data_IF_024801211144
#
_entry.id   IF_024801211144
#
_cell.length_a   1.000
_cell.length_b   1.000
_cell.length_c   1.000
_cell.angle_alpha   90.00
_cell.angle_beta   90.00
_cell.angle_gamma   90.00
#
_symmetry.space_group_name_H-M   'P 1'
#
loop_
_entity.id
_entity.type
_entity.pdbx_description
1 polymer ?
#
# COMPACT_ATOMS: atom_id res chain seq x y z
N UNK A 1 12.10 20.89 21.86
CA UNK A 1 10.79 20.01 22.67
C UNK A 1 9.74 19.94 20.78
N UNK A 2 10.14 18.60 20.50
CA UNK A 2 9.19 18.34 19.14
C UNK A 2 7.76 18.57 19.50
N UNK A 3 7.38 19.82 19.07
CA UNK A 3 5.65 19.59 19.18
C UNK A 3 5.12 18.32 18.94
N UNK A 4 3.73 17.85 19.57
CA UNK A 4 3.39 16.64 19.79
C UNK A 4 2.75 15.88 18.29
N UNK A 5 1.93 16.78 17.19
CA UNK A 5 2.11 17.13 16.34
C UNK A 5 2.90 16.40 15.03
N UNK A 6 4.45 17.13 15.54
CA UNK A 6 5.12 16.77 14.44
C UNK A 6 5.85 15.36 14.40
N UNK A 7 5.65 14.49 15.87
CA UNK A 7 5.50 13.28 16.11
C UNK A 7 4.79 12.38 15.78
N UNK A 8 3.29 13.07 15.56
CA UNK A 8 2.37 12.04 14.83
C UNK A 8 2.45 12.08 13.34
N UNK A 9 2.78 13.16 12.93
CA UNK A 9 2.93 13.46 11.74
C UNK A 9 4.60 12.56 11.13
N UNK A 10 5.18 11.92 11.50
CA UNK A 10 6.55 11.22 11.40
C UNK A 10 5.67 10.10 11.39
N UNK A 11 5.12 9.55 12.41
CA UNK A 11 4.36 8.33 12.49
C UNK A 11 3.56 7.99 11.45
N UNK A 12 2.99 8.34 10.92
CA UNK A 12 1.96 8.50 9.64
C UNK A 12 2.73 8.15 8.64
N UNK A 13 3.88 9.00 8.05
CA UNK A 13 4.57 8.93 7.24
C UNK A 13 5.80 7.36 7.28
N UNK A 14 5.87 7.34 8.39
CA UNK A 14 6.59 5.74 8.46
C UNK A 14 5.82 4.63 8.60
N UNK A 15 4.32 4.87 9.23
CA UNK A 15 3.03 3.92 8.94
C UNK A 15 3.05 3.48 7.46
N UNK A 16 2.44 4.27 7.03
CA UNK A 16 1.93 4.62 5.66
C UNK A 16 2.88 3.95 4.42
N UNK A 17 4.04 4.95 4.44
CA UNK A 17 5.59 4.61 3.84
C UNK A 17 6.09 3.37 4.02
N UNK A 18 5.72 2.68 4.91
CA UNK A 18 6.38 1.05 5.18
C UNK A 18 5.14 0.00 4.27
N UNK A 19 4.16 0.34 5.01
CA UNK A 19 2.43 -0.38 4.32
C UNK A 19 3.00 -0.37 2.48
N UNK A 20 3.61 1.04 1.77
CA UNK A 20 3.05 1.15 0.64
C UNK A 20 4.17 0.35 0.25
N UNK A 21 5.89 0.06 0.91
CA UNK A 21 6.53 -0.59 0.57
C UNK A 21 6.51 -2.07 0.25
N UNK A 22 5.47 -2.06 1.06
CA UNK A 22 4.99 -4.07 1.65
C UNK A 22 4.48 -4.02 0.47
N UNK A 23 3.71 -3.47 -0.18
CA UNK A 23 2.65 -3.59 -1.00
C UNK A 23 3.12 -3.24 -2.67
N UNK A 24 4.37 -2.41 -2.23
CA UNK A 24 4.83 -2.48 -3.98
C UNK A 24 5.83 -3.82 -3.57
N UNK A 25 6.68 -4.46 -2.94
CA UNK A 25 7.47 -5.69 -2.93
C UNK A 25 6.37 -6.36 -2.92
N UNK A 26 5.32 -6.74 -2.33
CA UNK A 26 4.20 -8.01 -2.80
C UNK A 26 3.95 -7.80 -4.02
N UNK A 27 3.77 -6.73 -5.27
CA UNK A 27 3.54 -6.56 -6.67
C UNK A 27 4.84 -6.96 -7.70
N UNK A 28 6.11 -6.78 -7.34
CA UNK A 28 7.37 -7.02 -7.41
C UNK A 28 7.40 -8.64 -7.19
N UNK A 29 7.10 -8.91 -6.32
CA UNK A 29 7.10 -10.50 -5.80
C UNK A 29 6.72 -11.32 -6.93
N UNK A 30 5.10 -10.56 -7.21
CA UNK A 30 4.40 -10.98 -7.97
C UNK A 30 4.63 -11.42 -9.18
N UNK A 31 5.18 -10.30 -9.57
CA UNK A 31 5.71 -9.87 -10.96
C UNK A 31 6.79 -11.11 -11.81
N UNK A 32 7.79 -10.98 -10.28
CA UNK A 32 8.96 -11.69 -11.25
C UNK A 32 8.45 -13.63 -10.28
N UNK A 33 7.24 -13.75 -10.30
CA UNK A 33 6.99 -14.95 -10.07
C UNK A 33 7.21 -16.14 -8.64
N UNK A 34 7.52 -14.87 -7.69
CA UNK A 34 7.79 -15.64 -6.77
C UNK A 34 7.18 -16.56 -5.54
N UNK A 35 7.61 -17.58 -5.08
CA UNK A 35 7.44 -18.72 -4.85
C UNK A 35 6.68 -18.27 -3.46
N UNK A 36 5.51 -18.59 -3.04
CA UNK A 36 4.86 -18.46 -1.39
C UNK A 36 5.95 -19.71 -0.73
N UNK A 37 6.33 -20.63 -1.34
CA UNK A 37 7.34 -21.54 -0.14
C UNK A 37 8.75 -20.86 0.08
N UNK A 38 8.86 -19.71 -0.45
CA UNK A 38 9.91 -18.24 0.66
C UNK A 38 8.99 -18.12 1.97
N UNK A 39 9.74 -18.31 3.19
CA UNK A 39 9.13 -17.70 4.41
C UNK A 39 8.87 -15.89 4.10
N UNK A 40 9.91 -15.16 3.34
CA UNK A 40 9.82 -13.85 3.43
C UNK A 40 8.79 -13.40 2.31
N UNK A 41 8.33 -14.12 0.90
CA UNK A 41 7.63 -13.87 0.22
C UNK A 41 6.13 -14.35 0.97
N UNK A 42 5.97 -15.33 1.55
CA UNK A 42 4.54 -15.90 2.12
C UNK A 42 4.34 -15.10 3.57
N UNK A 43 5.40 -14.31 4.46
CA UNK A 43 5.06 -13.23 5.27
C UNK A 43 4.29 -11.96 4.70
N UNK A 44 5.44 -11.33 3.29
CA UNK A 44 4.72 -10.55 2.81
C UNK A 44 3.29 -10.12 2.05
N UNK A 45 3.05 -11.71 1.61
CA UNK A 45 1.88 -11.38 1.25
C UNK A 45 0.73 -11.80 2.31
N UNK A 46 0.97 -12.32 3.34
CA UNK A 46 0.28 -12.63 4.51
C UNK A 46 0.19 -11.14 5.02
N UNK A 47 0.84 -10.20 5.05
CA UNK A 47 0.71 -8.85 5.87
C UNK A 47 0.23 -8.14 4.94
N UNK A 48 0.19 -7.82 3.60
CA UNK A 48 -0.48 -7.05 3.05
C UNK A 48 -1.92 -8.01 2.38
N UNK A 49 -1.80 -8.89 2.55
CA UNK A 49 -3.44 -9.51 2.61
C UNK A 49 -4.72 -8.71 2.70
N UNK A 50 -4.71 -8.25 4.22
CA UNK A 50 -5.74 -8.01 4.94
C UNK A 50 -5.77 -6.25 3.97
N UNK A 51 -4.80 -5.78 3.73
CA UNK A 51 -4.77 -4.47 3.04
C UNK A 51 -5.34 -4.57 2.00
N UNK A 52 -5.74 -5.57 0.95
CA UNK A 52 -5.69 -5.65 -0.57
C UNK A 52 -6.90 -6.05 -0.53
N UNK A 53 -7.66 -6.63 0.77
CA UNK A 53 -8.85 -7.36 0.95
C UNK A 53 -10.37 -6.74 0.25
N UNK A 54 -10.47 -5.33 0.99
CA UNK A 54 -11.46 -4.17 0.42
C UNK A 54 -11.20 -4.08 -1.39
N UNK A 55 -10.37 -4.34 -1.96
CA UNK A 55 -9.73 -3.78 -3.12
C UNK A 55 -10.24 -5.11 -3.70
N UNK A 56 -10.30 -6.23 -3.09
CA UNK A 56 -10.68 -7.36 -4.15
C UNK A 56 -11.83 -7.53 -5.09
N UNK A 57 -11.99 -7.47 -6.37
CA UNK A 57 -13.12 -7.62 -7.03
C UNK A 57 -13.50 -6.58 -7.40
N UNK A 58 -12.78 -6.02 -7.65
CA UNK A 58 -13.12 -3.71 -8.13
C UNK A 58 -12.94 -4.22 -9.57
N UNK A 59 -12.27 -4.88 -10.32
CA UNK A 59 -12.04 -5.26 -11.06
C UNK A 59 -12.69 -6.80 -11.76
N UNK A 60 -13.65 -7.16 -12.35
CA UNK A 60 -14.65 -8.29 -12.54
C UNK A 60 -13.36 -8.95 -13.10
N UNK A 61 -13.16 -10.21 -12.90
CA UNK A 61 -11.97 -11.01 -13.42
C UNK A 61 -12.80 -11.41 -14.85
N UNK A 62 -11.69 -10.86 -15.96
CA UNK A 62 -12.40 -10.87 -17.08
C UNK A 62 -12.00 -12.01 -17.39
N UNK A 63 -12.62 -13.17 -17.68
CA UNK A 63 -12.39 -14.26 -17.86
C UNK A 63 -11.84 -14.37 -18.68
N UNK A 64 -10.47 -14.83 -18.82
CA UNK A 64 -9.85 -15.59 -19.10
C UNK A 64 -10.22 -17.35 -18.54
N UNK A 65 -11.10 -17.72 -19.15
CA UNK A 65 -12.22 -19.18 -18.90
C UNK A 65 -11.44 -20.05 -19.73
N UNK A 66 -10.39 -20.02 -19.83
CA UNK A 66 -9.11 -21.04 -20.40
C UNK A 66 -7.80 -20.45 -19.91
N UNK A 67 -7.35 -21.48 -19.38
CA UNK A 67 -5.79 -21.99 -18.70
C UNK A 67 -5.46 -21.29 -17.44
N UNK A 68 -5.20 -22.59 -16.75
CA UNK A 68 -4.38 -22.88 -15.90
C UNK A 68 -3.18 -22.11 -15.58
N UNK A 69 -2.74 -20.96 -15.62
CA UNK A 69 -2.16 -19.96 -15.28
C UNK A 69 -2.67 -18.93 -14.49
N UNK A 70 -2.47 -19.33 -12.84
CA UNK A 70 -2.47 -18.51 -11.80
C UNK A 70 -1.96 -16.66 -12.40
N UNK A 71 -2.88 -15.99 -12.32
CA UNK A 71 -2.77 -14.82 -12.86
C UNK A 71 -2.01 -14.46 -11.88
N UNK A 72 -1.32 -14.16 -12.13
CA UNK A 72 0.12 -13.84 -11.58
C UNK A 72 0.01 -12.33 -10.70
N UNK A 73 -0.67 -11.61 -11.93
CA UNK A 73 -0.80 -10.11 -11.41
C UNK A 73 -2.28 -9.77 -10.75
N UNK A 74 -2.17 -9.18 -9.52
CA UNK A 74 -3.57 -9.06 -9.27
C UNK A 74 -3.59 -7.57 -9.08
N UNK A 75 -4.59 -7.02 -9.54
CA UNK A 75 -5.11 -5.83 -9.94
C UNK A 75 -4.88 -4.92 -8.76
N UNK A 76 -5.89 -5.79 -7.72
CA UNK A 76 -6.01 -5.08 -6.36
C UNK A 76 -5.15 -4.95 -5.42
N UNK A 77 -4.41 -4.62 -5.91
CA UNK A 77 -2.55 -4.76 -5.01
C UNK A 77 -2.22 -3.64 -6.02
N UNK A 78 -2.49 -3.31 -7.01
CA UNK A 78 -2.09 -1.65 -7.94
C UNK A 78 -3.11 -0.82 -7.64
N UNK A 79 -4.71 -1.15 -6.95
CA UNK A 79 -5.37 -0.42 -6.49
C UNK A 79 -5.26 -0.10 -5.22
N UNK A 80 -4.62 -0.80 -4.15
CA UNK A 80 -4.39 -0.57 -2.89
C UNK A 80 -3.00 0.15 -2.73
N UNK A 81 -2.18 0.42 -3.52
CA UNK A 81 -0.98 1.38 -3.74
C UNK A 81 -1.31 2.47 -4.13
N UNK A 82 -2.19 2.55 -4.81
CA UNK A 82 -2.49 4.18 -5.60
C UNK A 82 -3.57 4.59 -4.33
N UNK A 83 -4.75 3.43 -3.71
CA UNK A 83 -5.19 4.35 -2.97
C UNK A 83 -4.54 4.89 -1.95
N UNK A 84 -3.92 4.00 -1.23
CA UNK A 84 -2.77 4.60 0.29
C UNK A 84 -2.30 5.15 -0.25
N UNK A 85 -1.33 5.33 -1.08
CA UNK A 85 -0.76 6.91 -1.60
C UNK A 85 -0.95 7.92 -1.53
N UNK A 86 -2.08 8.11 -1.99
CA UNK A 86 -3.51 8.99 -2.16
C UNK A 86 -3.48 9.54 -0.32
N UNK A 87 -4.27 8.39 0.03
CA UNK A 87 -4.53 8.59 1.65
C UNK A 87 -2.99 9.25 2.54
N UNK A 88 -2.21 8.61 2.20
CA UNK A 88 -0.82 9.21 2.83
C UNK A 88 -0.47 10.61 2.35
N UNK A 89 -0.79 11.02 1.18
CA UNK A 89 -0.61 12.81 0.96
C UNK A 89 -1.60 13.05 1.36
N UNK A 90 -2.75 12.73 1.34
CA UNK A 90 -4.07 13.81 1.74
C UNK A 90 -3.70 14.12 3.56
N UNK A 91 -3.87 13.10 3.96
CA UNK A 91 -3.54 13.18 5.59
C UNK A 91 -2.40 13.85 5.99
N UNK A 92 -1.11 13.91 5.37
CA UNK A 92 -0.16 14.79 5.49
C UNK A 92 -0.31 15.86 5.26
N UNK A 93 -1.46 16.59 3.89
CA UNK A 93 -1.59 17.62 3.20
C UNK A 93 -2.28 18.56 4.68
N UNK A 94 -3.39 17.29 5.31
CA UNK A 94 -4.56 17.98 6.37
C UNK A 94 -3.77 18.28 7.84
N UNK A 95 -2.65 17.86 7.92
CA UNK A 95 -1.68 17.98 8.92
C UNK A 95 -0.81 19.04 8.92
N UNK A 96 -0.04 19.07 7.57
CA UNK A 96 0.25 20.87 7.62
C UNK A 96 -0.61 22.07 7.32
N UNK A 97 -1.36 21.69 6.67
CA UNK A 97 -2.87 23.03 7.04
C UNK A 97 -3.04 23.18 8.67
N UNK A 98 -3.11 22.17 9.30
CA UNK A 98 -3.92 22.10 10.68
C UNK A 98 -2.31 22.13 11.38
N UNK A 99 -1.16 22.31 11.07
CA UNK A 99 0.22 22.52 12.18
C UNK A 99 0.83 23.70 12.05
N UNK A 100 0.35 24.82 10.62
CA UNK A 100 0.03 26.20 10.61
C UNK A 100 1.25 26.92 11.03
N UNK A 101 2.76 26.32 10.65
CA UNK A 101 3.76 27.42 11.04
C UNK A 101 3.04 28.51 9.56
N UNK A 102 2.87 29.49 10.38
CA UNK A 102 2.53 30.57 9.67
C UNK A 102 2.97 30.84 8.11
N UNK A 103 2.36 30.81 6.94
CA UNK A 103 2.79 31.52 6.05
C UNK A 103 3.49 32.58 6.05
N UNK A 104 4.76 32.99 5.80
CA UNK A 104 5.33 33.99 5.96
C UNK A 104 6.22 33.91 4.31
N UNK A 105 6.05 33.87 3.25
CA UNK A 105 6.12 35.41 2.53
C UNK A 105 5.48 36.09 1.47
#
# INVERSE_FOLDING_TARGET
MATSSQTIEYLIYFFFGALEILLAFRLVLKLMGASIASGFVGLVYGLTGIFILPFEGIFRRGTAQGIETTSVLEPSTLVAIIVYAVLAWGIVKLVRIFSGEKQSN
#
